data_IF_217539202134
#
_entry.id   IF_217539202134
#
_cell.length_a   1.000
_cell.length_b   1.000
_cell.length_c   1.000
_cell.angle_alpha   90.00
_cell.angle_beta   90.00
_cell.angle_gamma   90.00
#
_symmetry.space_group_name_H-M   'P 1'
#
loop_
_entity.id
_entity.type
_entity.pdbx_description
1 polymer ?
#
# COMPACT_ATOMS: atom_id res chain seq x y z
N UNK A 1 49.54 -6.62 47.51
CA UNK A 1 49.03 -7.79 46.82
C UNK A 1 47.54 -7.05 47.49
N UNK A 2 46.60 -6.54 46.34
CA UNK A 2 46.09 -6.31 45.10
C UNK A 2 45.55 -5.46 44.61
N UNK A 3 46.09 -4.30 43.70
CA UNK A 3 44.91 -2.78 43.27
C UNK A 3 44.03 -3.75 42.57
N UNK A 4 42.48 -3.10 42.91
CA UNK A 4 40.97 -3.46 42.44
C UNK A 4 41.00 -3.09 41.27
N UNK A 5 40.79 -3.47 40.09
CA UNK A 5 40.37 -2.84 38.97
C UNK A 5 38.70 -2.19 38.65
N UNK A 6 38.39 -0.97 38.44
CA UNK A 6 37.29 -0.61 38.55
C UNK A 6 37.46 -0.50 36.77
N UNK A 7 36.06 -1.60 36.59
CA UNK A 7 35.79 -1.89 35.19
C UNK A 7 34.80 -0.57 35.10
N UNK A 8 34.75 0.25 34.48
CA UNK A 8 34.07 1.09 33.46
C UNK A 8 33.38 0.11 32.64
N UNK A 9 31.92 -0.24 32.96
CA UNK A 9 31.00 -0.82 32.33
C UNK A 9 30.50 0.41 31.48
N UNK A 10 30.62 0.67 30.16
CA UNK A 10 29.92 1.46 29.71
C UNK A 10 28.65 1.02 28.77
N UNK A 11 27.51 1.30 29.71
CA UNK A 11 26.57 0.88 29.31
C UNK A 11 25.88 1.28 28.05
N UNK A 12 26.10 0.57 26.60
CA UNK A 12 25.12 1.11 25.66
C UNK A 12 23.59 0.64 25.48
N UNK A 13 22.79 2.03 26.22
CA UNK A 13 21.29 1.95 25.45
C UNK A 13 21.06 2.15 24.13
N UNK A 14 20.99 0.64 23.55
CA UNK A 14 20.55 0.14 22.52
C UNK A 14 19.31 1.04 22.16
N UNK A 15 19.11 2.27 21.92
CA UNK A 15 18.14 2.70 21.41
C UNK A 15 16.75 1.75 20.43
N UNK A 16 16.20 1.46 20.85
CA UNK A 16 15.06 1.17 19.82
C UNK A 16 14.40 2.16 18.90
N UNK A 17 15.71 2.07 17.58
CA UNK A 17 14.90 3.15 16.80
C UNK A 17 13.76 2.71 15.63
N UNK A 18 12.52 3.42 16.30
CA UNK A 18 11.36 2.94 15.43
C UNK A 18 11.63 2.56 13.56
N UNK A 19 11.45 2.24 12.87
CA UNK A 19 11.88 2.24 11.35
C UNK A 19 11.02 3.69 11.07
N UNK A 20 12.23 4.80 10.80
CA UNK A 20 11.36 6.22 10.78
C UNK A 20 10.81 5.87 9.17
N UNK A 21 9.68 5.95 8.63
CA UNK A 21 8.68 5.91 7.70
C UNK A 21 9.78 7.05 6.94
N UNK A 22 9.94 6.84 5.43
CA UNK A 22 10.36 7.52 4.62
C UNK A 22 9.57 9.27 4.88
N UNK A 23 10.29 10.03 4.98
CA UNK A 23 9.59 11.58 5.30
C UNK A 23 9.08 12.28 4.50
N UNK A 24 7.89 11.93 4.21
CA UNK A 24 7.18 12.16 3.02
C UNK A 24 7.11 13.91 2.87
N UNK A 25 7.31 14.71 1.32
CA UNK A 25 7.60 16.14 1.66
C UNK A 25 6.19 16.63 2.19
N UNK A 26 6.79 17.63 2.92
CA UNK A 26 5.17 17.99 3.91
C UNK A 26 4.63 19.32 2.61
N UNK A 27 4.89 19.40 1.74
CA UNK A 27 4.45 20.14 0.44
C UNK A 27 3.55 19.38 -0.03
N UNK A 28 3.87 17.94 -0.48
CA UNK A 28 2.75 17.30 -0.85
C UNK A 28 3.65 17.42 -2.54
N UNK A 29 2.76 16.27 -3.45
CA UNK A 29 3.13 15.99 -4.92
C UNK A 29 1.94 16.60 -5.71
N UNK A 30 2.49 17.23 -6.82
CA UNK A 30 1.43 18.27 -7.71
C UNK A 30 1.79 17.39 -9.19
N UNK A 31 -0.01 17.13 -9.41
CA UNK A 31 0.27 16.35 -10.88
C UNK A 31 -0.62 17.89 -11.69
N UNK A 32 0.12 18.17 -12.86
CA UNK A 32 0.01 19.27 -13.70
C UNK A 32 -1.11 18.96 -15.11
N UNK A 33 -1.95 19.50 -15.46
CA UNK A 33 -2.53 19.34 -17.06
C UNK A 33 -2.59 17.99 -17.01
N UNK A 34 -3.82 17.39 -15.88
CA UNK A 34 -3.86 15.77 -16.23
C UNK A 34 -5.51 15.95 -16.57
N UNK A 35 -6.00 15.15 -17.83
CA UNK A 35 -7.30 14.65 -17.84
C UNK A 35 -7.86 14.02 -16.27
N UNK A 36 -8.92 14.46 -15.83
CA UNK A 36 -9.48 13.59 -14.70
C UNK A 36 -10.83 13.12 -15.48
N UNK A 37 -10.57 11.55 -15.86
CA UNK A 37 -11.78 10.80 -15.70
C UNK A 37 -12.67 11.49 -16.86
N UNK A 38 -13.89 11.70 -16.91
CA UNK A 38 -14.60 12.61 -18.22
C UNK A 38 -14.57 13.85 -17.91
N UNK A 39 -13.64 15.07 -17.12
CA UNK A 39 -13.62 16.55 -17.12
C UNK A 39 -13.56 16.90 -18.34
N UNK A 40 -13.92 17.86 -18.82
CA UNK A 40 -13.81 18.49 -20.30
C UNK A 40 -12.47 18.73 -20.53
N UNK A 41 -11.85 19.51 -19.88
CA UNK A 41 -10.56 19.80 -19.46
C UNK A 41 -9.21 19.23 -19.09
N UNK A 42 -8.59 19.45 -19.35
CA UNK A 42 -7.08 19.14 -18.15
C UNK A 42 -7.16 20.32 -16.56
N UNK A 43 -6.78 19.80 -15.43
CA UNK A 43 -6.04 20.37 -13.99
C UNK A 43 -5.13 19.85 -13.63
N UNK A 44 -5.08 20.58 -12.54
CA UNK A 44 -4.24 20.02 -11.26
C UNK A 44 -4.69 19.25 -10.45
N UNK A 45 -4.27 18.31 -9.77
CA UNK A 45 -4.12 17.52 -9.03
C UNK A 45 -2.59 17.93 -7.61
N UNK A 46 -3.04 18.46 -6.33
CA UNK A 46 -2.48 18.65 -5.36
C UNK A 46 -2.96 17.12 -4.56
N UNK A 47 -1.79 16.37 -4.10
CA UNK A 47 -1.54 15.24 -3.46
C UNK A 47 -0.43 15.40 -1.92
N UNK A 48 -1.82 15.67 -1.19
CA UNK A 48 -0.55 15.66 0.41
C UNK A 48 -1.25 14.53 1.54
N UNK A 49 -0.49 14.24 2.36
CA UNK A 49 -0.75 13.66 3.58
C UNK A 49 -1.24 11.97 3.08
N UNK A 50 -0.84 11.37 1.61
CA UNK A 50 -1.64 10.50 1.11
C UNK A 50 -3.16 10.91 0.93
N UNK A 51 -3.25 11.70 0.87
CA UNK A 51 -4.64 12.17 -0.07
C UNK A 51 -4.87 13.41 -0.95
N UNK A 52 -5.83 13.34 -1.88
CA UNK A 52 -6.14 14.24 -2.76
C UNK A 52 -6.39 15.70 -2.15
N UNK A 53 -5.64 16.30 -1.90
CA UNK A 53 -5.77 17.55 -0.96
C UNK A 53 -6.92 18.80 -1.69
N UNK A 54 -6.32 18.85 -3.12
CA UNK A 54 -7.35 19.85 -3.70
C UNK A 54 -7.03 19.42 -5.67
N UNK A 55 -8.50 19.66 -6.10
CA UNK A 55 -8.44 19.57 -7.69
C UNK A 55 -8.55 21.00 -8.26
N UNK A 56 -7.82 21.79 -8.89
CA UNK A 56 -8.05 22.72 -9.85
C UNK A 56 -6.90 23.85 -10.92
N UNK A 57 -7.44 24.28 -11.48
CA UNK A 57 -6.60 24.77 -12.48
C UNK A 57 -5.14 25.82 -11.46
N UNK A 58 -4.02 25.49 -12.25
CA UNK A 58 -3.21 26.94 -11.58
C UNK A 58 -2.92 27.02 -10.40
N UNK A 59 -2.55 25.54 -9.85
CA UNK A 59 -2.43 24.85 -8.56
C UNK A 59 -0.98 26.02 -8.31
N UNK A 60 -0.75 27.24 -7.64
CA UNK A 60 0.86 27.30 -6.72
C UNK A 60 1.06 26.69 -6.21
N UNK A 61 2.22 25.68 -6.49
CA UNK A 61 3.22 24.47 -5.87
C UNK A 61 4.77 25.00 -5.67
N UNK A 62 5.38 24.69 -4.72
CA UNK A 62 6.82 24.98 -4.78
C UNK A 62 7.23 23.67 -4.49
N UNK A 63 6.64 22.65 -4.04
CA UNK A 63 7.76 21.15 -4.25
C UNK A 63 7.40 20.69 -5.18
N UNK A 64 7.07 18.85 -5.25
CA UNK A 64 7.53 17.98 -6.32
C UNK A 64 6.30 18.37 -7.52
N UNK A 65 6.69 18.73 -8.48
CA UNK A 65 5.84 18.62 -9.82
C UNK A 65 5.78 18.04 -11.08
N UNK A 66 4.54 16.98 -11.49
CA UNK A 66 4.86 15.96 -12.40
C UNK A 66 3.57 17.12 -13.38
N UNK A 67 4.72 16.81 -14.86
CA UNK A 67 3.82 17.15 -16.04
C UNK A 67 3.08 16.08 -16.65
N UNK A 68 1.82 15.93 -16.89
CA UNK A 68 0.97 14.66 -17.06
C UNK A 68 0.15 14.85 -18.02
N UNK A 69 0.78 16.11 -18.94
CA UNK A 69 0.01 16.72 -20.52
C UNK A 69 -0.51 15.17 -20.97
N UNK A 70 -1.96 15.13 -21.77
CA UNK A 70 -1.99 14.26 -22.52
C UNK A 70 -2.22 12.94 -22.05
N UNK A 71 -2.03 12.87 -20.48
CA UNK A 71 -2.47 11.47 -19.60
C UNK A 71 -3.85 11.58 -19.16
N UNK A 72 -4.33 10.57 -19.02
CA UNK A 72 -6.10 10.68 -17.92
C UNK A 72 -5.80 10.08 -16.60
N UNK A 73 -5.88 10.73 -15.72
CA UNK A 73 -6.15 10.50 -14.18
C UNK A 73 -7.37 9.60 -13.90
N UNK A 74 -7.18 8.13 -13.59
CA UNK A 74 -8.13 6.98 -13.19
C UNK A 74 -8.53 6.68 -11.75
N UNK A 75 -9.32 7.08 -10.70
CA UNK A 75 -9.27 6.10 -9.67
C UNK A 75 -8.61 4.46 -9.79
N UNK A 76 -7.92 4.59 -8.56
CA UNK A 76 -7.45 3.10 -8.29
C UNK A 76 -8.04 2.05 -8.63
N UNK A 77 -7.98 1.42 -9.38
CA UNK A 77 -8.41 -0.05 -9.46
C UNK A 77 -8.89 -0.86 -8.30
N UNK A 78 -10.18 -1.58 -8.11
CA UNK A 78 -10.75 -2.11 -7.51
C UNK A 78 -11.33 -3.48 -8.02
N UNK A 79 -10.41 -4.68 -7.22
CA UNK A 79 -11.05 -6.04 -7.28
C UNK A 79 -11.74 -6.69 -6.03
N UNK A 80 -13.16 -7.03 -6.82
CA UNK A 80 -13.51 -7.44 -5.15
C UNK A 80 -13.88 -8.97 -4.93
N UNK A 81 -13.15 -9.78 -6.23
CA UNK A 81 -12.77 -10.86 -6.38
C UNK A 81 -11.93 -12.00 -6.64
N UNK A 82 -10.91 -11.85 -5.87
CA UNK A 82 -9.55 -12.39 -5.98
C UNK A 82 -9.25 -13.43 -4.93
N UNK A 83 -8.31 -14.34 -5.34
CA UNK A 83 -7.44 -15.53 -4.58
C UNK A 83 -6.06 -14.85 -4.56
N UNK A 84 -5.49 -14.06 -3.91
CA UNK A 84 -4.74 -13.11 -3.86
C UNK A 84 -3.14 -14.04 -3.72
N UNK A 85 -3.24 -15.58 -3.01
CA UNK A 85 -2.55 -16.38 -3.51
C UNK A 85 -1.49 -17.06 -4.21
N UNK A 86 -2.26 -16.76 -5.34
CA UNK A 86 -2.01 -17.22 -6.79
C UNK A 86 -1.10 -16.02 -7.36
N UNK A 87 -0.95 -14.83 -6.63
CA UNK A 87 -0.06 -13.81 -7.47
C UNK A 87 0.48 -13.08 -6.83
N UNK A 88 1.90 -12.41 -6.82
CA UNK A 88 2.76 -11.33 -5.90
C UNK A 88 1.73 -10.45 -5.82
N UNK A 89 1.34 -9.63 -4.89
CA UNK A 89 0.94 -8.17 -3.83
C UNK A 89 1.60 -7.27 -5.28
N UNK A 90 2.86 -7.06 -5.14
CA UNK A 90 3.25 -6.05 -6.43
C UNK A 90 2.90 -5.93 -7.41
N UNK A 91 3.02 -7.38 -8.17
CA UNK A 91 2.24 -7.66 -9.63
C UNK A 91 1.08 -7.16 -9.92
N UNK A 92 0.16 -7.14 -9.20
CA UNK A 92 -1.35 -6.90 -9.01
C UNK A 92 -0.85 -5.20 -8.59
N UNK A 93 -0.74 -4.66 -8.19
CA UNK A 93 -0.27 -3.08 -7.78
C UNK A 93 0.42 -2.61 -8.91
N UNK A 94 1.10 -3.17 -9.67
CA UNK A 94 1.83 -2.62 -11.43
C UNK A 94 0.92 -2.81 -12.04
N UNK A 95 -0.47 -3.60 -12.19
CA UNK A 95 -1.52 -3.91 -13.37
C UNK A 95 -2.18 -2.76 -13.00
N UNK A 96 -2.22 -2.05 -11.89
CA UNK A 96 -3.46 -0.69 -11.79
C UNK A 96 -4.38 -0.79 -10.26
N UNK A 97 -4.44 -2.09 -10.13
CA UNK A 97 -5.24 -2.85 -9.19
C UNK A 97 -4.37 -2.06 -7.39
N UNK A 98 -5.37 -0.95 -7.25
CA UNK A 98 -5.03 -0.48 -5.69
C UNK A 98 -5.28 -1.11 -4.28
N UNK A 99 -6.86 -1.98 -4.81
CA UNK A 99 -7.41 -2.26 -3.24
C UNK A 99 -8.02 -3.67 -3.99
N UNK A 100 -7.74 -4.84 -3.40
CA UNK A 100 -8.24 -6.23 -3.54
C UNK A 100 -9.14 -6.59 -2.74
N UNK A 101 -10.12 -7.56 -2.68
CA UNK A 101 -10.99 -8.16 -1.51
C UNK A 101 -10.60 -9.87 -1.98
N UNK A 102 -9.74 -10.44 -1.30
CA UNK A 102 -9.26 -11.95 -1.40
C UNK A 102 -10.55 -12.46 -0.36
N UNK A 103 -11.19 -13.60 -1.16
CA UNK A 103 -12.32 -13.98 -0.72
C UNK A 103 -12.67 -15.74 -0.37
N UNK A 104 -11.02 -15.89 -0.20
CA UNK A 104 -10.88 -17.87 0.07
C UNK A 104 -9.52 -17.97 0.25
N UNK A 105 -8.73 -18.12 1.46
CA UNK A 105 -7.45 -18.53 1.30
C UNK A 105 -6.92 -19.13 2.93
N UNK A 106 -6.21 -19.77 2.92
CA UNK A 106 -5.63 -20.43 4.32
C UNK A 106 -5.43 -18.84 5.59
N UNK A 107 -6.43 -19.04 6.78
CA UNK A 107 -6.56 -17.78 7.63
C UNK A 107 -5.26 -17.17 8.00
N UNK A 108 -3.86 -17.93 8.34
CA UNK A 108 -2.83 -17.09 8.94
C UNK A 108 -2.49 -16.45 7.68
N UNK A 109 -2.16 -16.24 6.01
CA UNK A 109 -2.17 -15.79 5.46
C UNK A 109 -2.58 -14.85 4.88
N UNK A 110 -4.06 -14.85 4.22
CA UNK A 110 -5.10 -14.16 4.52
C UNK A 110 -4.85 -12.80 5.29
N UNK A 111 -4.83 -13.42 6.50
CA UNK A 111 -5.16 -11.99 7.34
C UNK A 111 -4.07 -11.36 7.51
N UNK A 112 -2.34 -12.07 7.41
CA UNK A 112 -1.42 -11.18 7.52
C UNK A 112 -1.45 -10.11 6.65
N UNK A 113 -1.74 -10.79 5.57
CA UNK A 113 -1.75 -9.97 4.63
C UNK A 113 -2.53 -8.05 4.16
N UNK A 114 -3.85 -8.13 5.14
CA UNK A 114 -4.45 -7.28 5.46
C UNK A 114 -3.16 -6.58 6.19
N UNK A 115 -2.71 -6.73 7.24
CA UNK A 115 -1.59 -6.03 7.94
C UNK A 115 -0.68 -5.57 6.81
N UNK A 116 0.09 -6.98 6.23
CA UNK A 116 1.24 -6.44 5.24
C UNK A 116 0.58 -4.99 4.26
N UNK A 117 -0.79 -5.24 3.69
CA UNK A 117 -1.02 -4.34 2.81
C UNK A 117 -0.72 -2.10 3.17
N UNK A 118 -0.75 -2.46 4.74
CA UNK A 118 -0.56 -1.51 4.81
C UNK A 118 0.67 -0.54 4.47
N UNK A 119 2.06 -1.19 4.12
CA UNK A 119 3.08 -0.76 3.68
C UNK A 119 2.50 -0.42 2.28
N UNK A 120 2.59 0.75 1.31
CA UNK A 120 2.26 0.77 0.01
C UNK A 120 3.51 -0.09 -0.93
N UNK A 121 4.64 -0.44 -0.58
CA UNK A 121 5.80 -1.20 -1.36
C UNK A 121 4.93 -2.64 -1.27
N UNK A 122 4.59 -2.71 -0.66
CA UNK A 122 4.50 -4.43 -0.55
C UNK A 122 2.74 -5.28 -1.71
N UNK A 123 2.28 -4.01 -2.24
CA UNK A 123 1.29 -4.48 -2.33
C UNK A 123 0.15 -3.63 -2.71
N UNK A 124 -1.02 -3.95 -3.29
CA UNK A 124 -2.92 -3.30 -3.08
C UNK A 124 -2.62 -3.18 -1.81
N UNK A 125 -3.88 -2.36 -1.28
CA UNK A 125 -4.71 -2.32 0.08
C UNK A 125 -5.96 -3.87 0.00
N UNK A 126 -5.26 -4.80 0.63
CA UNK A 126 -6.07 -6.08 0.78
C UNK A 126 -7.58 -6.09 2.49
N UNK A 127 -8.60 -6.23 1.56
CA UNK A 127 -9.54 -6.95 2.43
C UNK A 127 -9.78 -8.89 2.20
N UNK A 128 -10.10 -8.95 3.16
CA UNK A 128 -10.03 -10.48 3.56
C UNK A 128 -10.97 -11.01 3.99
N UNK A 129 -12.06 -12.17 3.78
CA UNK A 129 -12.61 -13.44 4.17
C UNK A 129 -12.37 -14.02 4.68
N UNK A 130 -11.22 -14.58 4.78
CA UNK A 130 -10.37 -16.22 5.05
C UNK A 130 -11.25 -17.20 4.26
N UNK A 131 -10.78 -18.39 5.23
CA UNK A 131 -11.74 -19.41 3.91
C UNK A 131 -12.45 -19.57 4.28
N UNK A 132 -13.46 -20.12 2.73
CA UNK A 132 -14.66 -20.34 2.38
C UNK A 132 -15.16 -21.51 3.46
N UNK A 133 -16.20 -21.26 3.55
CA UNK A 133 -17.47 -21.59 4.69
C UNK A 133 -18.31 -22.80 3.79
N UNK A 134 -17.94 -24.38 3.94
CA UNK A 134 -18.65 -25.26 3.33
C UNK A 134 -19.25 -26.27 4.26
N UNK A 135 -20.29 -27.09 3.57
CA UNK A 135 -20.18 -28.73 3.59
C UNK A 135 -19.16 -29.69 4.03
N UNK A 136 -19.50 -30.67 4.43
CA UNK A 136 -18.51 -31.81 4.44
C UNK A 136 -18.54 -32.37 3.15
N UNK A 137 -17.08 -32.21 3.31
CA UNK A 137 -16.58 -32.79 1.36
C UNK A 137 -17.35 -31.76 0.40
N UNK A 138 -17.94 -30.51 0.74
CA UNK A 138 -18.13 -30.00 -0.42
C UNK A 138 -16.99 -28.96 -0.76
N UNK A 139 -16.86 -28.08 -1.62
CA UNK A 139 -15.95 -27.11 -2.49
C UNK A 139 -15.64 -26.15 -1.51
N UNK A 140 -14.02 -25.53 -1.53
CA UNK A 140 -13.32 -26.64 -1.99
C UNK A 140 -12.40 -27.26 -1.65
N UNK A 141 -13.01 -28.33 -1.10
CA UNK A 141 -12.32 -29.42 0.03
C UNK A 141 -11.80 -29.99 -0.83
N UNK A 142 -12.12 -30.62 -2.34
CA UNK A 142 -11.25 -31.00 -3.02
C UNK A 142 -10.80 -30.56 -4.66
N UNK A 143 -10.85 -29.65 -4.59
CA UNK A 143 -10.43 -28.55 -5.43
C UNK A 143 -9.04 -28.76 -5.37
N UNK A 144 -8.47 -28.75 -6.92
CA UNK A 144 -6.81 -29.08 -6.71
C UNK A 144 -5.85 -28.07 -6.72
N UNK A 145 -6.46 -26.38 -6.67
CA UNK A 145 -5.94 -25.39 -6.38
C UNK A 145 -5.83 -24.78 -4.62
N UNK A 146 -6.97 -25.67 -4.11
CA UNK A 146 -6.89 -25.28 -2.72
C UNK A 146 -6.03 -25.86 -2.16
N UNK A 147 -5.86 -24.33 -1.40
CA UNK A 147 -4.26 -24.67 0.07
C UNK A 147 -4.90 -25.95 0.64
#
# INVERSE_FOLDING_TARGET
MKPLHLFFICLLILGCSKAQEPERPTEGLLLRNVLVTSSAEPTDILIQDSKIKLIQKGIEHSGEALDCSGLTALPGFIDTHVHLGFFKPREVLSGGLTTVRDLGWEPSLAFSWVKDSKQPEWGPAVLAAGPMLTAEGGYPLKAGWAP
#
